data_IF_988025443081
#
_entry.id   IF_988025443081
#
_cell.length_a   1.000
_cell.length_b   1.000
_cell.length_c   1.000
_cell.angle_alpha   90.00
_cell.angle_beta   90.00
_cell.angle_gamma   90.00
#
_symmetry.space_group_name_H-M   'P 1'
#
loop_
_entity.id
_entity.type
_entity.pdbx_description
1 polymer ?
#
# COMPACT_ATOMS: atom_id res chain seq x y z
N UNK A 1 -3.99 -14.45 -15.74
CA UNK A 1 -3.86 -13.14 -14.55
C UNK A 1 -2.41 -12.53 -14.82
N UNK A 2 -1.67 -11.73 -14.94
CA UNK A 2 -0.67 -11.26 -15.18
C UNK A 2 -0.36 -11.22 -13.32
N UNK A 3 0.93 -11.79 -13.23
CA UNK A 3 1.56 -10.65 -12.05
C UNK A 3 1.52 -9.06 -11.72
N UNK A 4 1.02 -8.55 -10.56
CA UNK A 4 1.10 -7.41 -10.33
C UNK A 4 2.91 -7.14 -10.33
N UNK A 5 3.72 -6.23 -11.24
CA UNK A 5 5.04 -5.98 -10.59
C UNK A 5 4.97 -4.87 -10.17
N UNK A 6 5.82 -4.79 -9.36
CA UNK A 6 5.97 -3.21 -8.38
C UNK A 6 7.12 -2.76 -7.80
N UNK A 7 7.58 -1.74 -7.88
CA UNK A 7 8.58 -1.20 -7.52
C UNK A 7 8.31 -0.32 -6.33
N UNK A 8 9.42 -0.31 -5.35
CA UNK A 8 9.09 0.43 -3.89
C UNK A 8 10.36 1.52 -3.50
N UNK A 9 10.28 2.31 -3.37
CA UNK A 9 11.42 3.02 -2.45
C UNK A 9 11.06 4.24 -1.28
N UNK A 10 11.88 4.56 -1.46
CA UNK A 10 12.44 5.18 0.42
C UNK A 10 11.72 7.28 -0.69
N UNK A 11 11.32 7.98 -0.04
CA UNK A 11 11.18 9.28 -0.53
C UNK A 11 11.73 10.24 0.46
N UNK A 12 12.60 11.11 -0.72
CA UNK A 12 13.49 12.34 -0.37
C UNK A 12 12.89 13.45 -0.97
N UNK A 13 13.17 14.59 0.41
CA UNK A 13 12.54 15.92 0.26
C UNK A 13 10.93 15.77 0.29
N UNK A 14 10.63 17.47 -0.07
CA UNK A 14 9.19 17.58 -0.18
C UNK A 14 8.70 17.84 -0.89
N UNK A 15 9.30 18.15 -2.75
CA UNK A 15 8.74 18.63 -4.17
C UNK A 15 7.34 17.89 -4.70
N UNK A 16 7.25 16.87 -3.61
CA UNK A 16 6.31 15.97 -4.33
C UNK A 16 4.57 16.44 -3.44
N UNK A 17 4.92 17.01 -2.67
CA UNK A 17 3.43 16.95 -1.53
C UNK A 17 2.55 18.02 -2.13
N UNK A 18 2.87 18.74 -2.76
CA UNK A 18 1.91 20.00 -3.15
C UNK A 18 1.58 19.71 -4.72
N UNK A 19 2.01 18.50 -5.45
CA UNK A 19 1.57 18.18 -6.92
C UNK A 19 0.28 18.14 -6.87
N UNK A 20 -0.18 17.16 -5.88
CA UNK A 20 -1.66 16.33 -6.25
C UNK A 20 -2.28 16.35 -4.88
N UNK A 21 -3.54 16.45 -4.90
CA UNK A 21 -4.31 16.37 -3.75
C UNK A 21 -4.16 14.77 -3.22
N UNK A 22 -4.19 14.60 -2.25
CA UNK A 22 -3.97 13.34 -1.17
C UNK A 22 -5.16 12.70 -0.82
N UNK A 23 -5.10 11.11 -1.38
CA UNK A 23 -6.31 10.82 -0.85
C UNK A 23 -6.48 9.56 0.63
N UNK A 24 -6.58 9.98 1.82
CA UNK A 24 -6.90 9.26 2.96
C UNK A 24 -7.17 7.43 2.35
N UNK A 25 -6.22 6.75 3.21
CA UNK A 25 -6.52 5.30 3.18
C UNK A 25 -6.27 4.91 4.42
N UNK A 26 -7.52 3.83 4.60
CA UNK A 26 -7.16 3.23 6.14
C UNK A 26 -7.65 1.97 5.60
N UNK A 27 -6.90 0.59 6.01
CA UNK A 27 -6.20 -0.71 5.76
C UNK A 27 -6.09 -1.71 7.24
N UNK A 28 -6.76 -2.47 7.27
CA UNK A 28 -6.79 -3.69 8.25
C UNK A 28 -6.71 -5.07 7.99
N UNK A 29 -6.86 -5.75 8.45
CA UNK A 29 -6.30 -7.68 8.31
C UNK A 29 -7.51 -8.32 9.57
N UNK A 30 -8.66 -9.00 8.54
CA UNK A 30 -9.42 -9.95 9.67
C UNK A 30 -9.13 -10.97 10.05
N UNK A 31 -7.94 -11.83 8.87
CA UNK A 31 -7.67 -12.92 9.33
C UNK A 31 -6.09 -13.19 8.13
N UNK A 32 -4.85 -12.88 8.52
CA UNK A 32 -3.90 -13.10 8.19
C UNK A 32 -3.17 -14.62 8.66
N UNK A 33 -3.31 -15.92 7.63
CA UNK A 33 -3.12 -17.52 7.92
C UNK A 33 -2.54 -17.43 6.62
N UNK A 34 -1.08 -18.67 7.06
CA UNK A 34 -0.61 -19.12 5.83
C UNK A 34 -1.12 -19.18 3.91
N UNK A 35 -2.29 -19.44 4.55
CA UNK A 35 -3.05 -19.80 3.36
C UNK A 35 -3.77 -18.99 2.69
N UNK A 36 -4.41 -17.68 3.91
CA UNK A 36 -5.08 -16.56 2.97
C UNK A 36 -4.62 -15.54 3.67
N UNK A 37 -5.41 -13.88 3.46
CA UNK A 37 -5.50 -12.76 3.63
C UNK A 37 -6.61 -12.07 3.88
N UNK A 38 -7.08 -11.55 4.50
CA UNK A 38 -8.46 -11.05 4.22
C UNK A 38 -8.18 -9.13 4.47
N UNK A 39 -8.34 -8.79 4.05
CA UNK A 39 -7.97 -7.44 4.32
C UNK A 39 -9.24 -6.55 3.92
N UNK A 40 -9.71 -5.60 4.44
CA UNK A 40 -10.34 -4.35 4.44
C UNK A 40 -9.54 -3.23 4.14
N UNK A 41 -10.28 -2.23 3.36
CA UNK A 41 -9.72 -0.78 3.01
C UNK A 41 -10.59 0.52 2.48
N UNK A 42 -10.68 0.93 3.24
CA UNK A 42 -11.03 2.48 2.34
C UNK A 42 -10.20 3.02 1.98
N UNK A 43 -10.65 3.84 0.79
CA UNK A 43 -9.67 4.53 -0.33
C UNK A 43 -10.54 5.64 -0.43
N UNK A 44 -10.28 6.73 0.07
CA UNK A 44 -10.85 8.10 -0.01
C UNK A 44 -12.83 7.73 0.53
N UNK A 45 -13.26 7.83 -0.52
CA UNK A 45 -15.05 7.19 -0.23
C UNK A 45 -15.37 6.15 -0.79
N UNK A 46 -14.46 4.91 -1.06
CA UNK A 46 -14.18 4.03 -1.50
C UNK A 46 -14.25 2.73 -0.68
N UNK A 47 -14.83 2.02 -0.39
CA UNK A 47 -14.39 0.70 0.61
C UNK A 47 -14.32 -0.78 -0.20
N UNK A 48 -13.20 -1.75 0.00
CA UNK A 48 -13.10 -2.79 -0.49
C UNK A 48 -12.75 -3.79 0.38
N UNK A 49 -13.08 -4.85 0.28
CA UNK A 49 -12.72 -6.55 0.75
C UNK A 49 -11.66 -7.23 0.02
N UNK A 50 -10.59 -7.35 0.19
CA UNK A 50 -9.62 -8.16 -0.49
C UNK A 50 -9.36 -9.38 -0.19
N UNK A 51 -9.33 -10.69 -0.77
CA UNK A 51 -9.10 -12.11 0.08
C UNK A 51 -7.68 -12.38 -1.28
N UNK A 52 -6.76 -12.48 -0.53
CA UNK A 52 -5.44 -12.87 -1.14
C UNK A 52 -5.24 -14.44 -0.85
N UNK A 53 -5.25 -15.51 -1.68
CA UNK A 53 -4.49 -16.55 -1.45
C UNK A 53 -2.82 -16.59 -1.25
N UNK A 54 -2.45 -17.52 -0.85
CA UNK A 54 -0.83 -17.89 -0.90
C UNK A 54 -0.25 -17.45 -1.89
N UNK A 55 1.22 -16.70 -1.89
CA UNK A 55 1.99 -16.63 -3.11
C UNK A 55 2.49 -18.06 -3.48
N UNK A 56 2.28 -18.73 -4.75
CA UNK A 56 3.14 -19.72 -5.13
C UNK A 56 4.07 -19.06 -6.08
N UNK A 57 5.33 -19.10 -6.27
CA UNK A 57 6.51 -18.98 -7.00
C UNK A 57 5.90 -17.22 -7.39
N UNK A 58 5.77 -16.42 -8.11
CA UNK A 58 5.33 -14.89 -8.47
C UNK A 58 4.16 -14.64 -8.40
N UNK A 59 3.17 -15.62 -8.42
CA UNK A 59 1.85 -15.13 -8.48
C UNK A 59 1.11 -15.69 -7.32
N UNK A 60 -0.26 -14.66 -6.77
CA UNK A 60 -1.44 -15.73 -5.97
C UNK A 60 -2.65 -15.06 -6.44
N UNK A 61 -3.81 -15.93 -6.09
CA UNK A 61 -5.16 -16.10 -6.04
C UNK A 61 -5.82 -14.46 -5.66
N UNK A 62 -6.08 -13.58 -6.21
CA UNK A 62 -6.77 -12.17 -5.64
C UNK A 62 -8.13 -12.34 -5.78
N UNK A 63 -8.89 -11.98 -4.94
CA UNK A 63 -10.46 -11.84 -4.85
C UNK A 63 -10.40 -9.43 -4.38
N UNK A 64 -11.27 -8.68 -5.09
CA UNK A 64 -11.47 -8.07 -4.75
C UNK A 64 -12.84 -7.58 -5.13
N UNK A 65 -13.54 -7.31 -3.94
CA UNK A 65 -14.84 -7.00 -3.66
C UNK A 65 -15.33 -5.85 -3.38
N UNK A 66 -15.74 -4.02 -4.23
CA UNK A 66 -16.44 -3.37 -3.50
C UNK A 66 -17.30 -3.32 -2.56
N UNK A 67 -17.13 -2.63 -1.24
CA UNK A 67 -18.30 -3.18 -0.17
C UNK A 67 -18.74 -1.67 0.04
N UNK A 68 -20.28 -1.56 0.90
CA UNK A 68 -20.31 -0.44 1.45
C UNK A 68 -19.40 0.48 2.66
N UNK A 69 -19.56 1.85 2.93
CA UNK A 69 -17.76 2.13 3.43
C UNK A 69 -18.69 2.24 4.93
N UNK A 70 -19.61 2.50 5.32
CA UNK A 70 -20.24 1.88 6.89
C UNK A 70 -19.43 0.85 7.19
N UNK A 71 -19.54 -0.38 6.15
CA UNK A 71 -19.59 -1.67 6.55
C UNK A 71 -18.51 -1.95 6.96
N UNK A 72 -17.26 -1.38 6.12
CA UNK A 72 -15.96 -1.23 5.93
C UNK A 72 -15.47 -0.79 7.53
N UNK A 73 -16.16 0.99 7.71
CA UNK A 73 -15.64 0.98 9.00
C UNK A 73 -15.83 0.70 10.08
N UNK A 74 -17.00 -0.38 10.28
CA UNK A 74 -17.65 -1.14 11.25
C UNK A 74 -16.29 -2.33 11.16
N UNK A 75 -16.39 -3.00 9.81
CA UNK A 75 -15.14 -3.94 10.28
C UNK A 75 -13.84 -3.94 10.24
N UNK A 76 -12.95 -2.53 10.51
CA UNK A 76 -12.39 -2.00 10.54
C UNK A 76 -11.82 -1.79 12.01
N UNK A 77 -13.21 -1.39 12.69
CA UNK A 77 -13.25 -1.38 14.37
C UNK A 77 -13.09 -2.52 15.00
N UNK A 78 -14.14 -3.56 14.58
CA UNK A 78 -14.23 -4.63 15.37
C UNK A 78 -14.48 -6.09 14.90
N UNK A 79 -13.64 -5.98 13.83
CA UNK A 79 -12.81 -7.36 13.10
C UNK A 79 -11.31 -7.48 12.83
N UNK A 80 -11.03 -6.66 12.52
CA UNK A 80 -9.36 -6.05 12.24
C UNK A 80 -8.19 -6.13 12.86
N UNK A 81 -7.06 -6.87 13.03
CA UNK A 81 -6.09 -6.74 13.78
C UNK A 81 -5.44 -5.14 13.90
N UNK A 82 -5.36 -5.20 15.02
CA UNK A 82 -4.56 -3.69 15.08
C UNK A 82 -2.90 -3.75 15.31
N UNK A 83 -2.18 -2.63 15.34
CA UNK A 83 -3.16 -1.47 14.66
C UNK A 83 -3.40 -1.50 13.41
N UNK A 84 -3.96 -0.55 12.71
CA UNK A 84 -4.29 -0.43 11.28
C UNK A 84 -3.20 0.18 10.62
N UNK A 85 -3.47 0.34 9.19
CA UNK A 85 -2.95 1.19 8.34
C UNK A 85 -3.44 2.21 8.07
N UNK A 86 -2.51 3.39 8.31
CA UNK A 86 -3.61 4.56 7.84
C UNK A 86 -2.49 5.26 7.34
N UNK A 87 -3.14 6.08 6.46
CA UNK A 87 -2.05 6.80 5.32
C UNK A 87 -2.58 7.66 4.39
N UNK A 88 -2.00 8.94 3.61
CA UNK A 88 -2.47 9.65 2.55
C UNK A 88 -1.96 9.34 1.62
N UNK A 89 -2.35 8.79 0.25
CA UNK A 89 -1.46 8.23 -0.97
C UNK A 89 -1.86 9.28 -2.09
N UNK A 90 -0.77 9.90 -2.60
CA UNK A 90 -0.98 10.93 -4.05
C UNK A 90 -0.38 10.34 -4.99
N UNK A 91 -1.32 10.84 -5.46
CA UNK A 91 -1.09 9.81 -7.11
C UNK A 91 -0.27 10.83 -8.51
N UNK A 92 1.11 10.52 -8.22
CA UNK A 92 1.78 12.02 -9.47
C UNK A 92 1.59 11.31 -10.80
N UNK A 93 1.30 11.86 -11.88
CA UNK A 93 1.68 11.71 -13.57
C UNK A 93 3.28 11.61 -13.38
N UNK A 94 4.08 10.73 -13.77
CA UNK A 94 5.63 11.30 -14.26
C UNK A 94 6.23 10.28 -15.47
N UNK A 95 6.47 10.64 -16.41
CA UNK A 95 6.57 10.25 -18.26
C UNK A 95 5.48 9.26 -18.06
N UNK A 96 5.14 8.36 -18.27
CA UNK A 96 4.77 7.89 -18.54
C UNK A 96 3.80 6.41 -17.98
N UNK A 97 4.16 6.94 -16.59
CA UNK A 97 3.56 6.38 -15.38
C UNK A 97 2.89 7.13 -14.29
N UNK A 98 1.99 6.83 -13.51
CA UNK A 98 1.68 6.73 -12.17
C UNK A 98 2.10 6.46 -11.32
N UNK A 99 2.81 7.50 -10.52
CA UNK A 99 3.68 6.92 -9.44
C UNK A 99 2.41 7.32 -8.02
N UNK A 100 2.54 6.20 -6.88
CA UNK A 100 1.93 6.64 -5.45
C UNK A 100 2.57 6.60 -4.63
N UNK A 101 2.50 7.62 -4.10
CA UNK A 101 3.45 8.07 -2.57
C UNK A 101 2.63 8.10 -1.59
N UNK A 102 3.02 7.17 -0.53
CA UNK A 102 2.27 7.23 0.87
C UNK A 102 3.12 7.80 1.56
N UNK A 103 2.22 8.93 2.14
CA UNK A 103 2.52 9.33 3.80
C UNK A 103 1.99 8.35 4.43
N UNK A 104 2.76 7.69 5.62
CA UNK A 104 2.03 6.81 6.89
C UNK A 104 1.61 7.98 7.64
N UNK A 105 0.79 7.90 8.68
CA UNK A 105 0.19 7.78 9.94
C UNK A 105 0.50 6.96 10.92
N UNK A 106 -0.19 7.85 11.93
CA UNK A 106 -0.28 6.82 13.32
C UNK A 106 1.09 6.19 13.83
N UNK A 107 0.79 5.07 13.94
CA UNK A 107 2.27 4.21 15.25
C UNK A 107 3.14 4.00 13.67
N UNK A 108 2.72 4.67 12.31
CA UNK A 108 4.22 4.28 11.28
C UNK A 108 4.08 5.80 10.28
N UNK A 109 3.51 7.03 11.13
CA UNK A 109 3.98 8.19 11.41
C UNK A 109 5.19 8.51 10.74
N UNK A 110 5.77 8.79 9.52
CA UNK A 110 7.15 9.74 9.63
C UNK A 110 7.98 8.88 8.49
N UNK A 111 7.25 7.43 7.89
CA UNK A 111 7.71 6.58 6.80
C UNK A 111 6.87 7.30 5.89
N UNK A 112 7.40 7.28 4.62
CA UNK A 112 7.22 7.55 3.49
C UNK A 112 7.68 7.14 2.16
N UNK A 113 6.70 6.47 1.59
CA UNK A 113 6.99 5.23 0.18
C UNK A 113 6.70 5.87 -0.70
N UNK A 114 7.38 5.51 -2.06
CA UNK A 114 7.03 5.67 -3.13
C UNK A 114 6.70 4.55 -3.98
N UNK A 115 5.32 4.12 -4.49
CA UNK A 115 5.24 2.95 -5.58
C UNK A 115 4.88 3.10 -6.43
N UNK A 116 5.59 2.30 -7.57
CA UNK A 116 5.33 2.33 -8.91
C UNK A 116 5.11 0.74 -9.95
N UNK A 117 3.66 1.02 -10.52
CA UNK A 117 3.44 -0.36 -11.13
C UNK A 117 3.41 -0.38 -12.35
N UNK A 118 4.63 -1.83 -12.84
CA UNK A 118 5.40 -1.94 -14.08
C UNK A 118 4.55 -3.11 -14.93
N UNK A 119 4.49 -2.83 -16.32
CA UNK A 119 4.16 -3.90 -17.17
C UNK A 119 5.12 -4.88 -17.38
N UNK A 120 6.31 -4.97 -16.96
CA UNK A 120 7.20 -6.04 -16.74
C UNK A 120 8.43 -5.90 -15.88
N UNK A 121 9.32 -6.96 -15.55
CA UNK A 121 10.34 -6.64 -14.82
C UNK A 121 11.82 -5.82 -15.19
N UNK A 122 12.16 -5.80 -16.52
CA UNK A 122 13.01 -4.66 -17.23
C UNK A 122 12.43 -3.54 -17.48
N UNK A 123 11.12 -2.75 -17.09
CA UNK A 123 10.86 -1.80 -17.82
C UNK A 123 11.46 -0.54 -16.94
N UNK A 124 12.23 0.14 -17.97
CA UNK A 124 12.61 1.32 -17.54
C UNK A 124 12.04 2.42 -17.09
N UNK A 125 12.52 2.70 -16.03
CA UNK A 125 11.71 4.15 -15.25
C UNK A 125 12.63 5.23 -15.19
N UNK A 126 12.07 6.57 -15.28
CA UNK A 126 12.85 7.60 -15.12
C UNK A 126 12.40 7.85 -13.61
N UNK A 127 13.36 8.11 -13.06
CA UNK A 127 13.35 8.46 -11.38
C UNK A 127 13.20 9.65 -11.14
N UNK A 128 12.06 10.42 -10.54
CA UNK A 128 11.84 11.29 -10.33
C UNK A 128 12.79 11.93 -9.11
N UNK A 129 13.58 13.16 -9.02
CA UNK A 129 14.31 13.88 -7.61
C UNK A 129 13.97 13.75 -6.37
N UNK A 130 12.52 13.34 -6.34
CA UNK A 130 11.90 13.02 -4.65
C UNK A 130 12.11 11.49 -4.11
N UNK A 131 12.38 10.63 -5.89
CA UNK A 131 12.84 9.20 -5.21
C UNK A 131 14.44 9.23 -5.26
N UNK A 132 14.35 8.06 -3.40
CA UNK A 132 15.46 7.69 -2.84
C UNK A 132 15.90 6.26 -3.18
N UNK A 133 15.89 5.43 -2.31
CA UNK A 133 16.63 3.82 -2.02
C UNK A 133 15.76 3.17 -2.24
N UNK A 134 15.52 2.46 -3.19
CA UNK A 134 14.84 0.93 -3.60
C UNK A 134 14.95 0.49 -2.32
N UNK A 135 13.90 -0.45 -1.75
CA UNK A 135 13.11 -0.83 -1.02
C UNK A 135 12.13 -2.30 -1.74
N UNK A 136 12.33 -2.18 -2.74
CA UNK A 136 11.12 -3.20 -3.20
C UNK A 136 11.53 -4.87 -2.58
N UNK A 137 12.04 -5.02 -2.37
CA UNK A 137 12.53 -6.62 -2.08
C UNK A 137 12.78 -6.23 0.00
N UNK A 138 12.90 -5.44 0.30
CA UNK A 138 12.83 -5.27 2.06
C UNK A 138 11.53 -5.65 2.71
N UNK A 139 11.48 -6.77 3.28
CA UNK A 139 9.74 -6.83 3.39
C UNK A 139 9.14 -6.16 4.54
N UNK A 140 10.44 -5.38 5.41
CA UNK A 140 9.71 -4.62 6.74
C UNK A 140 8.66 -3.58 6.46
N UNK A 141 9.00 -3.42 4.66
CA UNK A 141 8.24 -1.69 4.20
C UNK A 141 7.03 -2.52 3.67
N UNK A 142 6.89 -3.82 3.62
CA UNK A 142 5.55 -4.24 3.13
C UNK A 142 4.18 -4.03 4.07
N UNK A 143 2.89 -3.78 3.37
CA UNK A 143 2.03 -3.18 4.39
C UNK A 143 1.45 -4.69 5.89
N UNK A 144 1.73 -5.64 5.19
CA UNK A 144 1.64 -6.11 6.04
C UNK A 144 2.38 -7.16 7.36
N UNK A 145 3.37 -6.08 7.26
CA UNK A 145 4.50 -6.58 8.05
C UNK A 145 4.83 -4.91 8.47
N UNK A 146 4.61 -4.04 8.17
CA UNK A 146 4.01 -2.65 8.93
C UNK A 146 3.21 -2.40 10.06
N UNK A 147 1.76 -3.63 9.14
CA UNK A 147 0.87 -3.46 10.44
C UNK A 147 1.19 -4.82 11.43
N UNK A 148 2.45 -5.50 11.76
CA UNK A 148 2.33 -6.35 12.77
C UNK A 148 3.92 -5.62 13.75
N UNK A 149 4.71 -5.21 12.71
CA UNK A 149 6.17 -4.45 13.30
C UNK A 149 5.84 -3.21 12.32
N UNK A 150 5.23 -2.26 13.14
CA UNK A 150 5.00 -0.85 12.34
C UNK A 150 6.59 -0.08 12.67
N UNK A 151 6.47 1.27 12.27
CA UNK A 151 7.69 1.90 11.98
C UNK A 151 8.46 2.38 13.67
N UNK A 152 7.39 2.59 14.26
CA UNK A 152 7.76 3.12 15.80
C UNK A 152 8.68 2.35 16.13
N UNK A 153 8.45 0.87 15.81
CA UNK A 153 9.64 -0.03 16.58
C UNK A 153 10.52 -0.36 16.03
N UNK A 154 11.01 0.15 14.80
CA UNK A 154 12.19 -0.26 14.44
C UNK A 154 13.33 0.01 14.88
#
# INVERSE_FOLDING_TARGET
MAAEIERKFLVQGDSWRNLVEGSLYIQGYISTKKEATVRVRIAGNQAYLTIKGKTVQYSRSEFEYPIPLEDAREMLNTLCEKPLIEKTRYKIAYGNLIWEIDEFDGVNKGLILAEVELSHEQQQIELPIWVGEEVSHDPKYFNSNLAKYPFSEW
#
